data_IF_055789115939
#
_entry.id   IF_055789115939
#
_cell.length_a   1.000
_cell.length_b   1.000
_cell.length_c   1.000
_cell.angle_alpha   90.00
_cell.angle_beta   90.00
_cell.angle_gamma   90.00
#
_symmetry.space_group_name_H-M   'P 1'
#
loop_
_entity.id
_entity.type
_entity.pdbx_description
1 polymer ?
#
# COMPACT_ATOMS: atom_id res chain seq x y z
N UNK A 1 44.49 2.86 -13.19
CA UNK A 1 43.94 1.82 -14.37
C UNK A 1 41.98 1.93 -13.61
N UNK A 2 41.56 2.71 -14.18
CA UNK A 2 40.10 2.63 -13.21
C UNK A 2 39.16 1.93 -14.27
N UNK A 3 38.70 0.69 -13.49
CA UNK A 3 37.82 -0.05 -13.87
C UNK A 3 35.95 0.26 -13.79
N UNK A 4 35.88 1.57 -14.85
CA UNK A 4 34.57 1.76 -14.67
C UNK A 4 33.66 0.61 -14.16
N UNK A 5 33.19 0.01 -13.66
CA UNK A 5 32.06 -0.86 -13.34
C UNK A 5 30.96 -0.50 -14.46
N UNK A 6 30.54 -1.58 -15.49
CA UNK A 6 29.92 -1.57 -16.35
C UNK A 6 28.94 -1.57 -15.21
N UNK A 7 27.49 -0.96 -15.87
CA UNK A 7 25.92 -0.82 -15.21
C UNK A 7 25.37 -2.04 -15.85
N UNK A 8 24.71 -3.33 -14.84
CA UNK A 8 24.50 -3.90 -15.92
C UNK A 8 23.25 -3.16 -16.47
N UNK A 9 22.92 -3.83 -17.61
CA UNK A 9 21.74 -3.54 -17.89
C UNK A 9 20.28 -4.44 -18.14
N UNK A 10 19.32 -3.88 -17.53
CA UNK A 10 17.87 -4.39 -17.29
C UNK A 10 17.53 -5.52 -18.06
N UNK A 11 16.74 -6.49 -17.56
CA UNK A 11 16.61 -7.64 -18.24
C UNK A 11 15.32 -7.21 -19.20
N UNK A 12 14.55 -7.44 -20.26
CA UNK A 12 13.38 -6.80 -21.68
C UNK A 12 12.10 -6.97 -20.45
N UNK A 13 11.82 -5.31 -20.68
CA UNK A 13 11.18 -5.43 -19.89
C UNK A 13 10.80 -4.53 -18.67
N UNK A 14 12.20 -4.63 -17.71
CA UNK A 14 11.92 -3.59 -16.56
C UNK A 14 12.36 -3.15 -16.24
N UNK A 15 11.95 -1.44 -15.96
CA UNK A 15 12.39 -0.64 -15.92
C UNK A 15 13.51 -0.53 -14.88
N UNK A 16 14.44 -0.01 -14.85
CA UNK A 16 15.70 0.58 -14.09
C UNK A 16 15.39 2.29 -13.65
N UNK A 17 15.10 2.44 -12.48
CA UNK A 17 15.47 3.57 -12.33
C UNK A 17 16.02 4.33 -12.41
N UNK A 18 16.50 5.72 -13.17
CA UNK A 18 17.60 6.10 -12.73
C UNK A 18 18.49 6.45 -11.72
N UNK A 19 19.82 6.60 -11.66
CA UNK A 19 20.12 6.17 -10.03
C UNK A 19 20.83 7.41 -9.82
N UNK A 20 20.78 8.67 -10.41
CA UNK A 20 21.20 10.20 -10.49
C UNK A 20 19.43 10.51 -9.81
N UNK A 21 18.74 10.00 -9.62
CA UNK A 21 17.20 10.48 -8.59
C UNK A 21 17.64 10.16 -7.61
N UNK A 22 17.13 10.95 -6.81
CA UNK A 22 16.51 10.62 -5.25
C UNK A 22 15.67 9.56 -5.38
N UNK A 23 15.95 8.66 -3.91
CA UNK A 23 14.93 7.57 -3.79
C UNK A 23 13.81 8.05 -4.06
N UNK A 24 13.00 8.87 -3.68
CA UNK A 24 11.63 9.28 -3.69
C UNK A 24 11.07 9.22 -5.55
N UNK A 25 12.50 9.83 -5.92
CA UNK A 25 11.95 10.47 -7.68
C UNK A 25 12.23 8.52 -8.53
N UNK A 26 13.16 8.08 -7.85
CA UNK A 26 13.16 6.47 -8.57
C UNK A 26 11.72 5.65 -8.26
N UNK A 27 11.63 5.90 -6.86
CA UNK A 27 10.47 5.03 -6.48
C UNK A 27 8.78 5.94 -7.35
N UNK A 28 9.09 6.95 -7.41
CA UNK A 28 7.40 7.52 -8.26
C UNK A 28 7.74 6.97 -9.65
N UNK A 29 8.89 7.15 -10.30
CA UNK A 29 9.09 6.54 -11.91
C UNK A 29 9.06 5.19 -11.87
N UNK A 30 9.10 4.10 -10.82
CA UNK A 30 8.73 2.63 -10.96
C UNK A 30 7.62 2.57 -10.65
N UNK A 31 6.64 3.02 -9.79
CA UNK A 31 5.30 3.43 -9.20
C UNK A 31 4.85 3.36 -10.39
N UNK A 32 4.45 4.65 -11.17
CA UNK A 32 4.35 5.00 -12.73
C UNK A 32 4.32 4.44 -14.03
N UNK A 33 5.43 3.68 -13.95
CA UNK A 33 5.81 2.55 -14.72
C UNK A 33 4.91 1.09 -14.92
N UNK A 34 4.70 0.82 -13.39
CA UNK A 34 3.88 -0.02 -13.02
C UNK A 34 2.59 -0.34 -13.03
N UNK A 35 2.60 1.69 -13.47
CA UNK A 35 0.94 1.52 -13.16
C UNK A 35 -0.01 1.55 -11.81
N UNK A 36 0.91 2.02 -10.90
CA UNK A 36 0.19 2.03 -9.85
C UNK A 36 -0.87 2.90 -9.54
N UNK A 37 -2.34 2.92 -8.96
CA UNK A 37 -3.00 3.67 -8.64
C UNK A 37 -2.57 4.84 -7.41
N UNK A 38 -2.72 5.99 -7.62
CA UNK A 38 -2.12 7.60 -6.90
C UNK A 38 -2.10 7.01 -5.54
N UNK A 39 -3.30 6.64 -4.85
CA UNK A 39 -3.17 6.33 -3.30
C UNK A 39 -2.83 5.25 -3.25
N UNK A 40 -1.71 4.31 -3.87
CA UNK A 40 -1.61 2.95 -3.43
C UNK A 40 -0.04 3.66 -3.98
N UNK A 41 0.44 4.17 -4.41
CA UNK A 41 1.96 4.81 -4.61
C UNK A 41 2.36 5.80 -3.36
N UNK A 42 1.22 6.71 -3.14
CA UNK A 42 1.45 7.46 -1.67
C UNK A 42 1.50 6.64 -0.12
N UNK A 43 0.84 5.65 -0.74
CA UNK A 43 0.48 4.95 0.35
C UNK A 43 1.52 3.81 0.76
N UNK A 44 2.70 3.72 -0.10
CA UNK A 44 3.66 2.60 -0.40
C UNK A 44 4.95 3.87 0.29
N UNK A 45 5.01 4.87 -0.65
CA UNK A 45 5.78 5.64 -0.24
C UNK A 45 5.86 6.08 1.32
N UNK A 46 4.90 6.52 1.92
CA UNK A 46 4.67 6.02 3.46
C UNK A 46 5.29 5.23 4.46
N UNK A 47 4.73 4.05 3.48
CA UNK A 47 5.39 2.53 4.57
C UNK A 47 6.96 2.58 4.23
N UNK A 48 7.27 2.99 3.11
CA UNK A 48 9.32 3.12 2.52
C UNK A 48 9.56 4.24 3.59
N UNK A 49 8.90 5.16 3.23
CA UNK A 49 9.64 6.42 4.15
C UNK A 49 9.48 5.93 5.85
N UNK A 50 8.59 5.50 6.33
CA UNK A 50 8.69 5.09 8.29
C UNK A 50 9.58 3.92 7.88
N UNK A 51 9.99 3.14 7.34
CA UNK A 51 10.68 1.78 7.10
C UNK A 51 12.27 2.88 7.46
N UNK A 52 12.42 3.46 6.44
CA UNK A 52 13.98 4.55 6.74
C UNK A 52 13.97 5.11 7.45
N UNK A 53 12.83 6.04 8.33
CA UNK A 53 12.86 6.76 9.77
C UNK A 53 13.13 5.26 10.68
N UNK A 54 12.32 4.30 11.14
CA UNK A 54 12.65 2.94 11.65
C UNK A 54 14.22 3.17 12.18
N UNK A 55 14.57 2.75 10.63
CA UNK A 55 16.13 2.24 10.90
C UNK A 55 17.18 3.13 11.18
N UNK A 56 17.40 4.82 10.52
CA UNK A 56 17.59 6.01 11.43
C UNK A 56 17.80 6.05 12.43
N UNK A 57 16.25 6.00 13.08
CA UNK A 57 16.45 6.00 14.74
C UNK A 57 17.25 5.45 15.25
N UNK A 58 17.33 3.34 14.72
CA UNK A 58 17.62 2.68 15.36
C UNK A 58 19.37 2.93 15.43
N UNK A 59 20.11 3.47 14.31
CA UNK A 59 21.24 3.28 13.62
C UNK A 59 21.99 5.15 13.92
N UNK A 60 21.45 5.67 14.32
CA UNK A 60 21.39 7.55 14.47
C UNK A 60 21.63 7.81 13.35
N UNK A 61 22.16 7.27 11.90
CA UNK A 61 22.12 8.11 10.53
C UNK A 61 21.06 7.13 9.68
N UNK A 62 21.20 7.56 8.59
CA UNK A 62 20.66 7.35 7.74
C UNK A 62 21.30 5.92 6.26
N UNK A 63 20.66 4.90 6.20
CA UNK A 63 20.95 4.34 5.54
C UNK A 63 20.32 4.00 4.41
N UNK A 64 21.16 3.49 3.08
CA UNK A 64 20.63 3.43 1.92
C UNK A 64 19.73 2.62 2.08
N UNK A 65 18.58 2.39 1.17
CA UNK A 65 18.01 0.61 1.39
C UNK A 65 18.78 -0.10 0.36
N UNK A 66 20.01 0.35 -0.49
CA UNK A 66 20.36 -1.08 -1.10
C UNK A 66 21.66 -1.88 -0.26
N UNK A 67 21.42 -0.94 1.51
CA UNK A 67 22.89 -1.13 2.19
C UNK A 67 21.84 -2.16 3.32
N UNK A 68 20.52 -2.66 2.85
CA UNK A 68 19.77 -2.64 4.07
C UNK A 68 19.28 -3.96 3.52
N UNK A 69 18.61 -5.17 3.95
CA UNK A 69 17.99 -6.19 3.51
C UNK A 69 16.99 -7.26 4.00
N UNK A 70 17.11 -8.51 3.98
CA UNK A 70 15.82 -9.32 4.73
C UNK A 70 15.86 -9.32 6.40
N UNK A 71 17.05 -9.06 6.74
CA UNK A 71 16.92 -8.75 8.18
C UNK A 71 15.94 -7.67 8.63
N UNK A 72 16.24 -6.25 8.01
CA UNK A 72 16.09 -4.79 8.26
C UNK A 72 14.47 -5.33 8.10
N UNK A 73 13.72 -5.66 7.01
CA UNK A 73 12.62 -5.59 6.44
C UNK A 73 11.87 -6.65 7.70
N UNK A 74 12.53 -7.88 8.31
CA UNK A 74 11.89 -8.91 8.95
C UNK A 74 11.55 -7.77 10.64
N UNK A 75 12.84 -7.30 11.45
CA UNK A 75 12.50 -6.09 11.71
C UNK A 75 11.54 -5.16 11.93
N UNK A 76 11.68 -4.36 10.68
CA UNK A 76 10.77 -3.49 10.54
C UNK A 76 9.18 -3.65 10.90
N UNK A 77 8.78 -5.34 9.92
CA UNK A 77 7.76 -6.08 10.01
C UNK A 77 7.34 -7.05 11.75
N UNK A 78 8.12 -6.90 12.54
CA UNK A 78 8.27 -7.42 13.62
C UNK A 78 7.53 -6.41 14.77
N UNK A 79 7.95 -4.93 14.35
CA UNK A 79 7.84 -3.86 15.27
C UNK A 79 6.62 -3.28 15.33
N UNK A 80 6.23 -3.52 13.67
CA UNK A 80 4.50 -3.06 13.25
C UNK A 80 3.66 -3.83 14.18
N UNK A 81 4.20 -5.25 13.89
CA UNK A 81 3.11 -6.67 14.70
C UNK A 81 3.11 -6.61 16.37
N UNK A 82 4.29 -6.16 17.20
CA UNK A 82 4.58 -6.27 18.29
C UNK A 82 4.40 -4.71 19.32
N UNK A 83 5.10 -3.82 18.80
CA UNK A 83 5.45 -2.69 19.48
C UNK A 83 4.13 -2.11 18.44
N UNK A 84 3.54 -1.61 17.60
CA UNK A 84 2.63 -1.35 17.08
C UNK A 84 1.28 -1.85 17.00
N UNK A 85 1.31 -2.98 16.96
CA UNK A 85 0.07 -3.72 17.62
C UNK A 85 -0.89 -3.56 16.17
N UNK A 86 -0.21 -3.49 15.19
CA UNK A 86 -1.24 -3.82 14.06
C UNK A 86 -1.73 -4.33 13.31
N UNK A 87 -2.86 -4.74 12.75
CA UNK A 87 -3.24 -5.69 12.26
C UNK A 87 -2.64 -6.38 10.99
N UNK A 88 -2.89 -8.10 10.72
CA UNK A 88 -2.49 -8.32 9.74
C UNK A 88 -2.31 -7.78 8.53
N UNK A 89 -3.99 -6.99 8.01
CA UNK A 89 -3.67 -6.53 6.86
C UNK A 89 -2.34 -5.34 6.29
N UNK A 90 -2.77 -4.74 7.71
CA UNK A 90 -2.03 -3.71 7.61
C UNK A 90 -0.44 -3.83 7.48
N UNK A 91 -0.11 -5.15 8.05
CA UNK A 91 1.12 -5.53 7.96
C UNK A 91 1.95 -6.18 6.56
N UNK A 92 0.40 -7.04 5.97
CA UNK A 92 0.82 -6.81 4.91
C UNK A 92 0.88 -5.82 3.88
N UNK A 93 0.48 -4.63 3.45
CA UNK A 93 0.06 -3.68 3.37
C UNK A 93 2.04 -3.22 3.35
N UNK A 94 2.33 -3.38 4.48
CA UNK A 94 3.60 -2.81 4.65
C UNK A 94 4.69 -3.67 4.35
N UNK A 95 4.33 -4.48 3.63
CA UNK A 95 5.11 -6.00 3.49
C UNK A 95 5.62 -5.64 2.08
N UNK A 96 4.27 -5.64 1.20
CA UNK A 96 4.04 -5.12 -0.13
C UNK A 96 5.07 -3.65 -0.76
N UNK A 97 4.78 -2.86 0.42
CA UNK A 97 5.82 -1.57 -0.10
C UNK A 97 7.31 -2.18 0.14
N UNK A 98 7.57 -2.81 1.16
CA UNK A 98 9.39 -3.11 0.74
C UNK A 98 9.18 -4.19 -0.26
N UNK A 99 8.37 -5.32 -0.62
CA UNK A 99 9.08 -6.18 -1.78
C UNK A 99 8.82 -4.85 -2.91
N UNK A 100 8.32 -4.52 -3.32
CA UNK A 100 8.16 -3.41 -4.30
C UNK A 100 9.36 -2.07 -4.65
N UNK A 101 10.11 -1.86 -3.43
CA UNK A 101 11.07 -1.23 -3.20
C UNK A 101 11.89 -2.10 -3.62
N UNK A 102 12.23 -3.19 -3.16
CA UNK A 102 13.51 -4.26 -3.23
C UNK A 102 13.29 -4.93 -4.51
N UNK A 103 12.13 -4.93 -5.37
CA UNK A 103 11.99 -5.45 -6.52
C UNK A 103 12.20 -4.59 -7.87
N UNK A 104 11.37 -3.07 -7.73
CA UNK A 104 11.06 -2.52 -9.02
C UNK A 104 12.16 -0.97 -8.50
N UNK A 105 13.14 -1.01 -7.44
CA UNK A 105 13.75 0.31 -7.18
C UNK A 105 14.90 -0.03 -6.94
N UNK A 106 15.19 -0.48 -5.93
CA UNK A 106 16.67 -1.23 -5.91
C UNK A 106 17.53 -1.89 -6.59
N UNK A 107 16.42 -2.77 -7.33
CA UNK A 107 16.85 -3.31 -8.55
C UNK A 107 17.53 -4.69 -8.20
N UNK A 108 17.21 -5.68 -8.64
CA UNK A 108 17.62 -7.26 -8.27
C UNK A 108 16.38 -7.50 -7.51
N UNK A 109 15.63 -8.45 -7.83
CA UNK A 109 15.05 -9.41 -6.99
C UNK A 109 15.43 -10.19 -5.89
N UNK A 110 16.55 -9.60 -4.39
CA UNK A 110 16.89 -10.48 -3.66
C UNK A 110 15.51 -11.70 -3.62
N UNK A 111 17.00 -12.84 -3.14
CA UNK A 111 16.28 -14.33 -3.26
C UNK A 111 15.35 -14.45 -2.10
N UNK A 112 15.08 -13.78 -1.01
CA UNK A 112 14.40 -13.42 0.01
C UNK A 112 13.00 -12.68 0.24
N UNK A 113 13.10 -12.31 -1.34
CA UNK A 113 11.55 -11.32 -1.93
C UNK A 113 10.84 -12.39 -1.64
N UNK A 114 11.10 -13.70 -2.06
CA UNK A 114 10.15 -14.85 -2.48
C UNK A 114 9.28 -15.40 -1.20
N UNK A 115 10.73 -15.42 -0.36
CA UNK A 115 10.19 -16.17 0.89
C UNK A 115 9.42 -15.70 2.42
N UNK A 116 8.59 -14.27 1.86
CA UNK A 116 8.13 -13.78 3.03
C UNK A 116 6.72 -14.24 3.27
N UNK A 117 6.68 -15.26 4.46
CA UNK A 117 5.37 -15.38 4.66
C UNK A 117 4.14 -13.89 5.32
N UNK A 118 3.25 -14.01 4.81
CA UNK A 118 2.08 -12.92 5.18
C UNK A 118 1.43 -13.07 6.27
N UNK A 119 1.32 -12.28 7.17
CA UNK A 119 0.46 -12.33 8.05
C UNK A 119 -0.90 -13.02 7.95
N UNK A 120 -1.45 -13.62 8.80
CA UNK A 120 -3.07 -14.52 8.22
C UNK A 120 -3.97 -13.55 9.15
N UNK A 121 -4.64 -13.18 7.76
CA UNK A 121 -5.96 -12.54 8.50
C UNK A 121 -6.73 -13.02 8.96
N UNK A 122 -7.19 -12.69 10.16
CA UNK A 122 -8.32 -13.43 10.87
C UNK A 122 -9.82 -13.06 9.56
N UNK A 123 -10.41 -14.42 9.37
CA UNK A 123 -11.49 -14.18 8.53
C UNK A 123 -12.89 -14.06 9.37
N UNK A 124 -13.29 -12.72 9.99
CA UNK A 124 -14.37 -12.57 10.60
C UNK A 124 -15.57 -12.20 9.45
N UNK A 125 -16.35 -13.41 9.28
CA UNK A 125 -17.64 -12.93 8.88
C UNK A 125 -18.48 -11.69 9.15
N UNK A 126 -18.80 -10.87 8.52
CA UNK A 126 -19.74 -9.56 8.76
C UNK A 126 -20.82 -10.15 8.92
N UNK A 127 -21.44 -9.58 9.93
CA UNK A 127 -22.67 -9.34 10.46
C UNK A 127 -23.39 -9.28 9.65
N UNK A 128 -24.21 -9.74 9.00
CA UNK A 128 -25.23 -9.31 8.01
C UNK A 128 -26.93 -9.09 8.88
N UNK A 129 -27.68 -7.78 9.02
CA UNK A 129 -28.37 -6.97 9.55
C UNK A 129 -29.81 -7.94 8.75
N UNK A 130 -30.72 -8.66 9.40
CA UNK A 130 -31.76 -8.73 8.82
C UNK A 130 -32.54 -7.52 8.01
N UNK A 131 -33.85 -8.24 7.00
CA UNK A 131 -34.13 -7.14 6.63
C UNK A 131 -35.09 -5.93 7.50
N UNK A 132 -35.82 -7.08 8.47
CA UNK A 132 -36.32 -5.67 9.63
C UNK A 132 -35.41 -4.59 10.37
N UNK A 133 -34.49 -5.42 10.60
CA UNK A 133 -33.04 -4.70 11.22
C UNK A 133 -32.74 -3.56 10.39
N UNK A 134 -32.70 -3.72 9.13
CA UNK A 134 -32.51 -2.73 8.39
C UNK A 134 -33.56 -1.46 7.72
N UNK A 135 -34.63 -1.65 7.50
CA UNK A 135 -35.72 -1.28 7.71
C UNK A 135 -36.04 -0.29 9.42
N UNK A 136 -35.63 -0.72 10.18
CA UNK A 136 -35.66 -0.39 11.76
C UNK A 136 -34.40 0.89 11.72
N UNK A 137 -33.40 0.77 11.04
CA UNK A 137 -32.20 1.38 10.69
C UNK A 137 -32.40 2.43 10.04
N UNK A 138 -32.92 2.51 8.62
CA UNK A 138 -33.55 3.25 7.66
C UNK A 138 -34.59 4.56 8.90
N UNK A 139 -35.21 3.70 9.16
CA UNK A 139 -36.61 4.21 9.68
C UNK A 139 -35.85 5.55 10.51
N UNK A 140 -35.08 5.36 11.06
CA UNK A 140 -34.25 6.52 12.13
C UNK A 140 -33.25 7.94 11.54
N UNK A 141 -33.54 7.54 9.91
CA UNK A 141 -32.62 8.30 9.12
C UNK A 141 -33.46 9.07 8.79
N UNK A 142 -33.35 10.35 8.66
CA UNK A 142 -33.93 11.68 7.82
C UNK A 142 -33.28 12.91 6.51
N UNK A 143 -33.62 13.18 6.12
CA UNK A 143 -33.47 14.20 5.04
C UNK A 143 -32.42 13.47 4.64
N UNK A 144 -30.67 14.40 3.72
CA UNK A 144 -29.90 14.11 2.84
C UNK A 144 -29.48 12.47 3.37
N UNK A 145 -29.22 12.40 4.66
CA UNK A 145 -28.86 11.24 4.90
C UNK A 145 -29.51 10.27 5.03
N UNK A 146 -31.01 10.60 5.25
CA UNK A 146 -31.86 8.90 5.23
C UNK A 146 -31.92 8.46 3.12
N UNK A 147 -32.38 9.57 2.28
CA UNK A 147 -32.05 9.43 1.13
C UNK A 147 -30.53 9.00 0.75
N UNK A 148 -29.44 8.99 0.94
CA UNK A 148 -28.07 7.95 0.44
C UNK A 148 -28.66 7.22 1.24
N UNK A 149 -28.51 6.76 2.67
CA UNK A 149 -28.70 5.56 2.63
C UNK A 149 -29.94 4.36 2.11
N UNK A 150 -31.28 4.75 2.02
CA UNK A 150 -31.99 4.26 0.66
C UNK A 150 -31.46 3.97 -0.16
N UNK A 151 -30.85 4.99 -1.26
CA UNK A 151 -30.10 4.89 -2.20
C UNK A 151 -29.03 3.63 -2.57
N UNK A 152 -28.07 3.46 -1.47
CA UNK A 152 -26.91 2.61 -1.54
C UNK A 152 -27.39 1.08 -0.90
N UNK A 153 -28.31 1.33 0.20
CA UNK A 153 -29.08 -0.05 0.26
C UNK A 153 -29.62 -0.52 -0.85
N UNK A 154 -31.06 0.28 -1.09
CA UNK A 154 -31.42 -0.51 -2.70
C UNK A 154 -30.43 -0.60 -3.80
N UNK A 155 -29.27 0.16 -4.40
CA UNK A 155 -28.71 -0.28 -5.31
C UNK A 155 -27.49 -1.12 -5.08
N UNK A 156 -27.10 -0.97 -3.99
CA UNK A 156 -25.95 -2.14 -3.28
C UNK A 156 -24.61 -1.19 -3.66
N UNK A 157 -24.62 0.33 -4.35
CA UNK A 157 -23.68 1.11 -4.98
C UNK A 157 -22.70 1.53 -3.42
N UNK A 158 -21.15 1.28 -3.65
CA UNK A 158 -20.13 1.77 -2.51
C UNK A 158 -20.28 3.45 -2.10
N UNK A 159 -20.59 3.57 -0.71
CA UNK A 159 -20.36 5.06 -0.48
C UNK A 159 -19.73 6.41 -1.78
N UNK A 160 -18.55 6.40 -1.74
CA UNK A 160 -18.17 6.85 -3.09
C UNK A 160 -18.94 7.04 -4.16
N UNK A 161 -19.34 5.76 -4.33
CA UNK A 161 -20.26 5.95 -6.32
C UNK A 161 -21.57 6.47 -5.88
N UNK A 162 -22.13 6.33 -4.50
CA UNK A 162 -23.59 7.12 -4.15
C UNK A 162 -23.16 8.31 -4.39
N UNK A 163 -22.32 9.03 -3.85
CA UNK A 163 -21.83 10.52 -3.39
C UNK A 163 -21.66 10.91 -5.10
N UNK A 164 -20.65 10.77 -5.45
CA UNK A 164 -20.52 11.21 -6.65
C UNK A 164 -21.55 10.86 -8.12
N UNK A 165 -22.51 10.38 -7.92
CA UNK A 165 -23.87 10.16 -8.75
C UNK A 165 -23.57 11.94 -9.13
N UNK A 166 -24.37 11.95 -10.88
CA UNK A 166 -24.48 13.14 -11.07
C UNK A 166 -25.86 12.59 -11.19
N UNK A 167 -26.92 14.25 -11.42
CA UNK A 167 -28.38 13.57 -12.11
C UNK A 167 -27.88 14.38 -13.43
N UNK A 168 -28.20 13.66 -14.48
CA UNK A 168 -28.25 14.55 -16.05
C UNK A 168 -29.81 14.58 -16.17
N UNK A 169 -29.96 15.92 -16.50
CA UNK A 169 -31.86 16.44 -16.85
C UNK A 169 -31.88 15.13 -18.05
N UNK A 170 -33.21 14.63 -18.31
CA UNK A 170 -33.46 13.60 -19.43
C UNK A 170 -34.01 14.85 -20.21
N UNK A 171 -33.77 14.87 -21.43
CA UNK A 171 -34.06 16.09 -22.56
C UNK A 171 -35.00 15.04 -23.29
#
# INVERSE_FOLDING_TARGET
MNQTAAIPQPPRGRLWPNPKLKLREQFHEAARYKHLAWRSEETYWDWIHRYLVFHRNKAGNWRQPKDMGEQEVREFLTHLAVARRVGAATQNQALNAMLFLYREVVGGAPVWVEGFERARRSRRVPVVLSREEMQAVLGQLSGLHGLIARLLYGTGMRLMEGLRLRVHPVR
#
